data_IF_845939074559
#
_entry.id   IF_845939074559
#
_cell.length_a   1.000
_cell.length_b   1.000
_cell.length_c   1.000
_cell.angle_alpha   90.00
_cell.angle_beta   90.00
_cell.angle_gamma   90.00
#
_symmetry.space_group_name_H-M   'P 1'
#
loop_
_entity.id
_entity.type
_entity.pdbx_description
1 polymer ?
#
# COMPACT_ATOMS: atom_id res chain seq x y z
N UNK A 1 7.90 6.70 8.98
CA UNK A 1 6.42 6.05 8.82
C UNK A 1 6.94 4.75 8.72
N UNK A 2 6.38 3.61 9.27
CA UNK A 2 5.84 2.30 9.23
C UNK A 2 5.24 1.90 9.38
N UNK A 3 4.34 1.08 8.31
CA UNK A 3 3.09 1.03 8.22
C UNK A 3 3.33 -0.47 7.84
N UNK A 4 3.05 -1.52 9.19
CA UNK A 4 2.79 -3.37 9.16
C UNK A 4 1.21 -3.02 9.73
N UNK A 5 0.65 -3.73 8.02
CA UNK A 5 0.97 -3.96 6.98
C UNK A 5 -0.26 -3.33 6.36
N UNK A 6 0.01 -2.75 5.27
CA UNK A 6 -0.31 -1.75 3.85
C UNK A 6 -2.00 -2.74 3.96
N UNK A 7 -2.28 -3.73 3.68
CA UNK A 7 -3.14 -4.35 3.60
C UNK A 7 -4.60 -4.00 4.42
N UNK A 8 -3.91 -3.78 6.09
CA UNK A 8 -5.04 -3.43 7.06
C UNK A 8 -5.71 -1.47 6.98
N UNK A 9 -5.19 -0.74 6.27
CA UNK A 9 -5.29 0.03 5.45
C UNK A 9 -6.34 0.71 4.53
N UNK A 10 -7.78 1.02 5.02
CA UNK A 10 -9.28 1.19 3.93
C UNK A 10 -9.48 2.41 4.51
N UNK A 11 -10.74 2.46 3.34
CA UNK A 11 -11.26 3.84 3.58
C UNK A 11 -12.81 3.40 2.63
N UNK A 12 -13.40 4.36 3.54
CA UNK A 12 -14.95 3.87 2.62
C UNK A 12 -15.00 4.74 1.60
N UNK A 13 -14.16 5.84 1.28
CA UNK A 13 -14.27 6.72 0.41
C UNK A 13 -13.67 5.73 -0.98
N UNK A 14 -13.36 4.78 -1.08
CA UNK A 14 -12.44 3.94 -2.15
C UNK A 14 -13.58 3.15 -2.59
N UNK A 15 -14.02 3.12 -3.75
CA UNK A 15 -15.14 1.93 -4.02
C UNK A 15 -14.58 0.64 -3.83
N UNK A 16 -13.17 0.55 -4.24
CA UNK A 16 -12.72 -1.01 -3.77
C UNK A 16 -13.09 -1.80 -2.71
N UNK A 17 -13.40 -2.95 -2.93
CA UNK A 17 -13.35 -3.49 -1.72
C UNK A 17 -12.23 -3.86 -0.58
N UNK A 18 -12.34 -3.78 0.84
CA UNK A 18 -11.36 -3.75 1.67
C UNK A 18 -10.36 -5.04 0.95
N UNK A 19 -8.74 -4.96 1.66
CA UNK A 19 -8.01 -5.72 1.25
C UNK A 19 -7.88 -6.17 -0.65
N UNK A 20 -8.76 -5.29 -1.16
CA UNK A 20 -8.64 -5.92 -2.15
C UNK A 20 -7.22 -5.34 -3.23
N UNK A 21 -6.54 -5.46 -4.27
CA UNK A 21 -5.69 -4.89 -4.79
C UNK A 21 -5.45 -3.19 -4.93
N UNK A 22 -6.91 -3.06 -5.80
CA UNK A 22 -7.37 -1.44 -6.19
C UNK A 22 -6.96 -0.58 -4.61
N UNK A 23 -7.56 -1.34 -3.34
CA UNK A 23 -7.84 -0.85 -1.98
C UNK A 23 -6.61 -0.49 -1.38
N UNK A 24 -5.54 -1.21 -1.90
CA UNK A 24 -4.19 -1.37 -1.34
C UNK A 24 -3.14 -0.47 -2.23
N UNK A 25 -3.50 -0.45 -3.51
CA UNK A 25 -3.05 0.99 -3.99
C UNK A 25 -3.66 2.35 -4.53
N UNK A 26 -4.92 2.31 -3.84
CA UNK A 26 -4.97 3.71 -3.04
C UNK A 26 -4.91 4.16 -1.99
N UNK A 27 -5.03 3.28 -1.13
CA UNK A 27 -3.75 3.30 0.12
C UNK A 27 -2.60 3.80 0.07
N UNK A 28 -2.09 3.22 -0.34
CA UNK A 28 0.00 3.19 -0.62
C UNK A 28 -0.02 4.76 -1.07
N UNK A 29 -0.99 4.91 -2.67
CA UNK A 29 -0.77 6.29 -2.77
C UNK A 29 -0.79 7.79 -2.06
N UNK A 30 -2.34 7.61 -1.17
CA UNK A 30 -2.45 8.28 -0.40
C UNK A 30 -1.52 8.48 0.39
N UNK A 31 -0.73 7.45 1.45
CA UNK A 31 0.96 7.46 2.33
C UNK A 31 1.51 7.80 1.57
N UNK A 32 1.92 7.53 0.17
CA UNK A 32 3.12 8.49 -0.58
C UNK A 32 2.81 10.02 -0.32
N UNK A 33 2.02 10.46 -1.20
CA UNK A 33 1.21 11.80 -0.66
C UNK A 33 1.54 12.48 0.52
N UNK A 34 1.00 11.72 1.25
CA UNK A 34 1.22 12.17 3.03
C UNK A 34 2.83 12.55 3.29
N UNK A 35 3.43 10.80 2.64
CA UNK A 35 5.27 11.21 3.24
C UNK A 35 5.79 12.35 2.59
N UNK A 36 5.62 12.73 1.35
CA UNK A 36 6.37 13.92 0.33
C UNK A 36 5.48 14.62 0.99
N UNK A 37 4.33 15.52 1.26
CA UNK A 37 3.95 16.84 2.04
C UNK A 37 4.64 16.70 3.08
N UNK A 38 4.87 15.85 4.25
CA UNK A 38 5.64 16.26 5.54
C UNK A 38 7.32 15.79 5.12
N UNK A 39 7.78 15.37 3.83
CA UNK A 39 9.25 15.11 4.27
C UNK A 39 9.70 13.64 5.08
N UNK A 40 8.22 12.94 5.29
CA UNK A 40 8.85 11.80 5.87
C UNK A 40 9.27 10.79 5.35
N UNK A 41 10.25 9.95 5.66
CA UNK A 41 10.47 8.49 4.65
C UNK A 41 9.35 7.67 5.20
N UNK A 42 9.06 7.07 4.74
CA UNK A 42 8.07 5.59 4.80
C UNK A 42 7.81 4.41 4.32
N UNK A 43 8.19 3.40 5.03
CA UNK A 43 8.08 1.46 4.63
C UNK A 43 7.29 1.16 5.02
N UNK A 44 6.23 0.68 3.68
CA UNK A 44 5.59 -0.05 3.92
C UNK A 44 5.36 -1.65 3.53
N UNK A 45 5.23 -2.30 4.78
CA UNK A 45 5.16 -3.60 4.70
C UNK A 45 3.76 -4.39 4.43
N UNK A 46 4.16 -5.52 3.71
CA UNK A 46 3.13 -5.86 2.17
C UNK A 46 3.05 -7.73 2.69
N UNK A 47 2.23 -8.42 2.78
CA UNK A 47 2.02 -9.40 3.32
C UNK A 47 2.12 -10.14 1.87
N UNK A 48 2.83 -11.30 1.21
CA UNK A 48 2.51 -12.30 -0.03
C UNK A 48 1.32 -13.51 0.18
N UNK A 49 0.54 -13.56 0.03
CA UNK A 49 -0.17 -14.69 0.06
C UNK A 49 0.28 -15.91 -1.00
N UNK A 50 0.27 -17.06 -0.08
CA UNK A 50 0.86 -18.28 -1.17
C UNK A 50 0.25 -18.81 -2.52
N UNK A 51 -0.68 -18.19 -3.21
CA UNK A 51 -0.93 -17.93 -4.83
C UNK A 51 -1.03 -16.54 -5.11
N UNK A 52 0.35 -16.01 -4.51
CA UNK A 52 1.40 -14.59 -5.66
C UNK A 52 0.02 -13.58 -5.75
N UNK A 53 -1.54 -13.61 -5.56
CA UNK A 53 -2.35 -12.95 -6.04
C UNK A 53 -2.94 -11.94 -5.15
N UNK A 54 -2.68 -11.87 -3.89
CA UNK A 54 -3.11 -10.55 -3.26
C UNK A 54 -1.86 -9.48 -2.70
N UNK A 55 -2.13 -8.55 -3.27
CA UNK A 55 -1.30 -7.74 -2.70
C UNK A 55 0.06 -7.39 -2.02
N UNK A 56 0.47 -7.90 -2.92
CA UNK A 56 2.15 -8.52 -2.45
C UNK A 56 2.92 -6.99 -3.05
N UNK A 57 4.54 -6.84 -2.89
CA UNK A 57 4.92 -5.83 -3.20
C UNK A 57 5.03 -5.31 -4.73
N UNK A 58 5.10 -6.80 -5.27
CA UNK A 58 5.12 -6.22 -6.83
C UNK A 58 3.86 -5.52 -7.48
N UNK A 59 2.77 -5.45 -6.38
CA UNK A 59 1.24 -5.08 -7.08
C UNK A 59 1.61 -3.23 -6.64
N UNK A 60 2.82 -2.68 -5.75
CA UNK A 60 2.75 -1.21 -5.18
C UNK A 60 4.15 -0.95 -6.26
N UNK A 61 4.56 -1.84 -7.39
CA UNK A 61 5.74 -1.36 -7.89
C UNK A 61 5.70 -0.37 -8.70
N UNK A 62 4.81 0.43 -9.44
CA UNK A 62 4.67 1.44 -9.86
C UNK A 62 4.21 2.63 -9.04
N UNK A 63 4.27 2.53 -7.88
CA UNK A 63 4.02 3.33 -6.43
C UNK A 63 5.32 3.85 -5.15
N UNK A 64 5.54 2.69 -5.16
CA UNK A 64 6.84 2.88 -4.44
C UNK A 64 8.21 3.33 -5.17
N UNK A 65 9.29 3.70 -4.68
CA UNK A 65 10.87 4.09 -5.28
C UNK A 65 11.26 2.49 -5.01
N UNK A 66 11.03 1.46 -3.99
CA UNK A 66 11.37 0.25 -3.56
C UNK A 66 10.94 -0.21 -3.67
N UNK A 67 11.36 -1.42 -3.76
CA UNK A 67 10.39 -2.80 -3.31
C UNK A 67 11.83 -3.87 -3.32
N UNK A 68 11.35 -4.49 -1.69
CA UNK A 68 12.43 -5.78 -1.08
C UNK A 68 11.94 -6.99 -0.79
#
# INVERSE_FOLDING_TARGET
MIVDSVQTIFSMKFQSAPGSIGQVREAATQLLFTAKGHNVPTFLVGHVTKEGSLAGPKALEHVVDTVL
#
